data_IF_032083959913
#
_entry.id   IF_032083959913
#
_cell.length_a   1.000
_cell.length_b   1.000
_cell.length_c   1.000
_cell.angle_alpha   90.00
_cell.angle_beta   90.00
_cell.angle_gamma   90.00
#
_symmetry.space_group_name_H-M   'P 1'
#
loop_
_entity.id
_entity.type
_entity.pdbx_description
1 polymer ?
#
# COMPACT_ATOMS: atom_id res chain seq x y z
N UNK A 1 17.92 18.81 -7.49
CA UNK A 1 19.23 18.44 -7.38
C UNK A 1 20.08 19.11 -6.12
N UNK A 2 20.59 18.57 -5.27
CA UNK A 2 20.98 18.27 -4.26
C UNK A 2 22.33 19.34 -4.35
N UNK A 3 22.95 19.93 -2.82
CA UNK A 3 24.52 20.45 -3.15
C UNK A 3 25.41 20.00 -3.51
N UNK A 4 25.88 18.57 -4.22
CA UNK A 4 26.20 17.47 -4.55
C UNK A 4 26.14 17.51 -6.27
N UNK A 5 24.84 18.80 -6.98
CA UNK A 5 24.68 18.38 -7.80
C UNK A 5 24.04 16.79 -8.58
N UNK A 6 23.46 16.15 -7.47
CA UNK A 6 22.50 14.49 -7.47
C UNK A 6 20.99 14.77 -7.87
N UNK A 7 20.68 13.79 -8.48
CA UNK A 7 19.13 13.98 -8.78
C UNK A 7 18.58 12.88 -7.23
N UNK A 8 17.72 13.74 -7.23
CA UNK A 8 17.07 13.47 -6.05
C UNK A 8 15.05 12.62 -6.55
N UNK A 9 14.49 11.38 -5.93
CA UNK A 9 13.63 11.02 -6.24
C UNK A 9 12.42 11.39 -4.88
N UNK A 10 11.23 11.80 -4.88
CA UNK A 10 10.25 11.54 -4.00
C UNK A 10 9.71 10.54 -3.78
N UNK A 11 9.81 9.71 -3.10
CA UNK A 11 8.99 8.10 -2.74
C UNK A 11 8.10 8.45 -1.47
N UNK A 12 7.02 7.90 -1.68
CA UNK A 12 6.29 8.16 -0.26
C UNK A 12 5.91 6.57 0.47
N UNK A 13 5.98 6.70 1.80
CA UNK A 13 5.51 5.17 2.60
C UNK A 13 4.23 5.29 2.97
N UNK A 14 3.83 3.99 2.56
CA UNK A 14 2.55 3.76 2.77
C UNK A 14 2.08 3.78 4.55
N UNK A 15 0.64 4.28 4.66
CA UNK A 15 0.55 4.13 6.27
C UNK A 15 0.10 2.71 6.54
N UNK A 16 -0.37 1.66 5.68
CA UNK A 16 -0.08 0.16 6.37
C UNK A 16 -0.07 -0.37 4.61
N UNK A 17 0.39 -1.46 4.96
CA UNK A 17 1.06 -2.71 3.92
C UNK A 17 -0.43 -2.89 3.35
N UNK A 18 -0.15 -3.47 1.84
CA UNK A 18 -1.16 -3.61 0.98
C UNK A 18 -1.63 -5.41 1.23
N UNK A 19 -0.82 -5.55 1.93
CA UNK A 19 -1.13 -7.45 2.62
C UNK A 19 -1.91 -6.96 3.83
N UNK A 20 -1.62 -5.94 4.67
CA UNK A 20 -2.74 -5.91 5.78
C UNK A 20 -4.09 -5.17 5.34
N UNK A 21 -3.89 -4.25 4.31
CA UNK A 21 -5.30 -3.80 4.19
C UNK A 21 -6.32 -5.16 3.56
N UNK A 22 -5.27 -6.11 2.50
CA UNK A 22 -6.14 -6.97 1.53
C UNK A 22 -6.68 -7.83 2.95
N UNK A 23 -5.53 -8.40 3.96
CA UNK A 23 -6.53 -8.88 4.81
C UNK A 23 -7.38 -9.06 5.36
N UNK A 24 -7.44 -7.56 6.09
CA UNK A 24 -8.54 -7.01 6.87
C UNK A 24 -9.87 -6.29 5.94
N UNK A 25 -9.93 -6.50 4.17
CA UNK A 25 -10.73 -6.62 3.80
C UNK A 25 -11.58 -7.94 2.97
N UNK A 26 -10.54 -8.84 3.70
CA UNK A 26 -10.97 -10.37 3.13
C UNK A 26 -11.09 -11.22 2.06
N UNK A 27 -10.15 -10.25 1.61
CA UNK A 27 -9.51 -10.29 -0.19
C UNK A 27 -8.96 -11.81 -0.04
N UNK A 28 -9.28 -13.11 0.74
CA UNK A 28 -8.98 -14.00 0.27
C UNK A 28 -9.68 -15.20 0.65
N UNK A 29 -9.77 -16.35 -0.04
CA UNK A 29 -10.38 -17.52 0.70
C UNK A 29 -9.47 -18.23 1.73
N UNK A 30 -10.47 -18.47 2.69
CA UNK A 30 -9.90 -19.51 4.02
C UNK A 30 -9.58 -20.49 3.64
N UNK A 31 -10.24 -20.87 2.90
CA UNK A 31 -9.09 -22.16 2.58
C UNK A 31 -8.22 -21.99 1.66
N UNK A 32 -7.81 -21.15 0.98
CA UNK A 32 -6.30 -21.41 0.51
C UNK A 32 -4.85 -20.57 1.44
N UNK A 33 -4.49 -21.78 1.92
CA UNK A 33 -3.79 -21.34 3.12
C UNK A 33 -2.35 -20.78 2.73
N UNK A 34 -2.05 -20.84 1.54
CA UNK A 34 -0.79 -20.41 0.80
C UNK A 34 -0.71 -18.77 0.75
N UNK A 35 -2.19 -18.55 0.37
CA UNK A 35 -2.48 -17.32 -0.31
C UNK A 35 -2.38 -16.04 0.85
N UNK A 36 -3.21 -17.00 1.51
CA UNK A 36 -3.39 -16.28 2.98
C UNK A 36 -1.46 -15.92 3.35
N UNK A 37 -0.58 -17.12 3.61
CA UNK A 37 1.04 -16.90 4.37
C UNK A 37 1.43 -15.89 3.52
N UNK A 38 1.09 -15.39 1.70
CA UNK A 38 1.79 -14.16 1.06
C UNK A 38 0.91 -13.16 1.63
N UNK A 39 -0.56 -13.07 1.83
CA UNK A 39 -0.40 -11.92 1.92
C UNK A 39 0.19 -11.27 3.56
N UNK A 40 0.25 -12.33 4.69
CA UNK A 40 0.56 -11.93 5.94
C UNK A 40 2.34 -11.61 5.73
N UNK A 41 3.10 -12.38 4.68
CA UNK A 41 4.13 -12.14 4.29
C UNK A 41 4.83 -10.93 3.63
N UNK A 42 3.70 -9.86 3.28
CA UNK A 42 3.88 -8.66 3.06
C UNK A 42 3.56 -7.49 4.24
N UNK A 43 3.06 -8.17 5.50
CA UNK A 43 2.27 -7.51 6.60
C UNK A 43 4.11 -7.23 7.50
N UNK A 44 4.23 -5.73 8.24
CA UNK A 44 5.08 -5.86 9.19
C UNK A 44 4.60 -6.12 10.22
N UNK A 45 6.23 -6.77 11.15
CA UNK A 45 6.17 -7.23 12.61
C UNK A 45 4.88 -6.54 13.15
N UNK A 46 4.42 -5.19 13.36
CA UNK A 46 3.94 -4.43 14.03
C UNK A 46 1.97 -4.99 13.80
N UNK A 47 2.03 -4.92 12.59
CA UNK A 47 0.71 -5.42 11.81
C UNK A 47 0.12 -6.61 12.09
N UNK A 48 1.48 -7.27 12.27
CA UNK A 48 1.27 -9.34 12.33
C UNK A 48 0.47 -8.92 13.93
N UNK A 49 1.28 -8.63 14.68
CA UNK A 49 0.87 -8.28 16.22
C UNK A 49 -0.18 -8.06 16.94
N UNK A 50 -0.55 -6.41 15.84
CA UNK A 50 -1.77 -6.44 15.97
C UNK A 50 -3.21 -7.43 15.74
N UNK A 51 -2.95 -7.74 14.60
CA UNK A 51 -3.84 -9.06 14.34
C UNK A 51 -4.10 -10.15 14.98
N UNK A 52 -2.55 -10.46 16.22
CA UNK A 52 -3.19 -11.45 17.40
C UNK A 52 -3.76 -10.44 18.71
N UNK A 53 -3.69 -9.04 18.69
CA UNK A 53 -4.01 -8.69 20.27
C UNK A 53 -5.12 -8.17 20.12
N UNK A 54 -5.61 -7.23 19.09
CA UNK A 54 -6.72 -6.21 19.08
C UNK A 54 -7.92 -7.43 18.04
N UNK A 55 -9.06 -6.53 18.54
CA UNK A 55 -10.66 -7.39 17.95
C UNK A 55 -11.03 -6.84 16.59
N UNK A 56 -11.46 -6.88 15.81
CA UNK A 56 -12.00 -6.71 13.98
C UNK A 56 -12.05 -4.95 14.01
N UNK A 57 -13.14 -5.16 14.91
CA UNK A 57 -13.83 -3.65 15.60
C UNK A 57 -13.12 -2.30 15.38
N UNK A 58 -11.89 -2.56 16.64
CA UNK A 58 -10.61 -2.01 16.89
C UNK A 58 -10.21 -1.96 15.39
N UNK A 59 -9.40 -2.89 15.13
CA UNK A 59 -8.68 -2.51 13.78
C UNK A 59 -9.41 -2.31 12.19
N UNK A 60 -10.96 -2.53 12.14
CA UNK A 60 -11.57 -2.18 10.91
C UNK A 60 -11.56 -0.40 11.09
N UNK A 61 -11.82 0.15 12.10
CA UNK A 61 -11.88 1.35 12.88
C UNK A 61 -10.80 1.63 12.58
N UNK A 62 -9.15 1.23 13.15
CA UNK A 62 -8.21 1.86 12.84
C UNK A 62 -7.78 2.27 11.34
N UNK A 63 -7.73 1.29 10.51
CA UNK A 63 -8.18 1.48 8.73
C UNK A 63 -8.84 2.56 8.15
N UNK A 64 -10.11 2.62 8.35
CA UNK A 64 -11.16 3.22 7.93
C UNK A 64 -11.90 4.44 8.68
N UNK A 65 -11.63 4.71 10.01
CA UNK A 65 -11.84 5.36 10.90
C UNK A 65 -13.40 5.25 11.35
N UNK A 66 -14.15 6.33 11.71
CA UNK A 66 -15.66 6.01 12.12
C UNK A 66 -16.41 6.11 10.72
N UNK A 67 -16.14 7.23 9.73
CA UNK A 67 -16.85 7.52 8.95
C UNK A 67 -16.50 6.56 7.45
N UNK A 68 -16.99 5.12 8.24
CA UNK A 68 -16.41 3.79 6.73
C UNK A 68 -17.35 4.25 5.60
N UNK A 69 -16.32 4.48 4.53
CA UNK A 69 -17.26 4.79 2.89
C UNK A 69 -18.35 3.31 2.81
N UNK A 70 -19.31 3.74 1.59
CA UNK A 70 -20.43 2.63 1.36
C UNK A 70 -19.63 1.46 0.94
N UNK A 71 -18.30 1.38 0.20
CA UNK A 71 -17.84 0.67 -0.49
C UNK A 71 -17.16 -0.37 0.77
N UNK A 72 -16.63 -0.21 1.69
CA UNK A 72 -16.73 -1.23 2.72
C UNK A 72 -17.16 -1.39 4.04
N UNK A 73 -18.36 -0.88 3.83
CA UNK A 73 -19.41 -1.63 4.48
C UNK A 73 -19.71 -3.00 3.86
N UNK A 74 -19.95 -3.39 2.85
CA UNK A 74 -20.54 -4.65 2.18
C UNK A 74 -19.34 -6.16 2.91
N UNK A 75 -18.10 -5.25 2.95
CA UNK A 75 -16.67 -6.06 3.14
C UNK A 75 -16.82 -6.48 4.54
N UNK A 76 -17.42 -5.57 5.21
CA UNK A 76 -17.07 -5.56 6.79
C UNK A 76 -17.51 -6.82 7.81
N UNK A 77 -18.70 -7.47 7.37
CA UNK A 77 -19.35 -8.30 7.92
C UNK A 77 -18.37 -9.65 7.51
N UNK A 78 -18.37 -9.85 5.95
CA UNK A 78 -17.71 -10.59 5.50
C UNK A 78 -16.11 -11.25 6.04
N UNK A 79 -15.33 -9.87 5.95
CA UNK A 79 -14.16 -9.72 6.70
C UNK A 79 -13.89 -10.19 8.21
N UNK A 80 -15.16 -10.25 8.62
CA UNK A 80 -15.26 -10.27 10.54
C UNK A 80 -15.16 -11.53 10.32
N UNK A 81 -16.29 -12.30 9.98
CA UNK A 81 -16.62 -13.74 9.35
C UNK A 81 -15.33 -14.70 9.38
N UNK A 82 -14.08 -13.89 8.24
CA UNK A 82 -13.24 -14.75 8.01
C UNK A 82 -11.78 -14.38 8.78
N UNK A 83 -11.67 -13.61 9.86
CA UNK A 83 -10.89 -13.71 10.68
C UNK A 83 -11.18 -14.00 11.84
N UNK A 84 -12.42 -14.30 12.35
CA UNK A 84 -13.04 -15.28 13.04
C UNK A 84 -12.82 -16.40 12.99
N UNK A 85 -12.90 -16.90 11.92
CA UNK A 85 -12.77 -18.33 11.59
C UNK A 85 -11.19 -18.62 11.47
N UNK A 86 -10.48 -17.97 11.00
CA UNK A 86 -8.92 -17.82 11.49
C UNK A 86 -8.73 -17.73 12.47
N UNK A 87 -8.89 -17.58 13.42
CA UNK A 87 -8.86 -17.19 15.17
C UNK A 87 -9.34 -18.88 15.45
N UNK A 88 -10.09 -18.75 15.36
CA UNK A 88 -10.55 -20.11 16.02
C UNK A 88 -10.42 -21.53 15.35
N UNK A 89 -9.76 -21.47 14.35
CA UNK A 89 -8.69 -22.56 13.16
C UNK A 89 -9.85 -23.05 12.56
N UNK A 90 -9.00 -23.51 11.28
CA UNK A 90 -10.12 -24.07 9.91
C UNK A 90 -9.06 -25.27 9.84
N UNK A 91 -9.92 -26.30 9.87
CA UNK A 91 -8.96 -27.56 9.08
C UNK A 91 -9.81 -28.23 7.68
N UNK A 92 -8.48 -28.03 6.61
CA UNK A 92 -8.92 -28.53 5.16
C UNK A 92 -7.71 -29.79 5.24
N UNK A 93 -8.38 -30.89 4.45
CA UNK A 93 -7.80 -32.44 4.29
C UNK A 93 -6.77 -32.60 5.50
N UNK A 94 -7.38 -32.32 6.43
CA UNK A 94 -6.82 -32.96 7.78
C UNK A 94 -5.64 -31.91 8.55
N UNK A 95 -6.00 -31.11 7.78
CA UNK A 95 -4.29 -30.16 8.10
C UNK A 95 -5.27 -28.71 8.90
N UNK A 96 -5.06 -28.58 10.09
CA UNK A 96 -5.44 -27.62 10.74
C UNK A 96 -4.44 -26.57 10.98
N UNK A 97 -4.87 -24.69 10.88
CA UNK A 97 -4.03 -23.70 10.89
C UNK A 97 -4.70 -22.51 11.56
N UNK A 98 -4.47 -21.96 12.23
CA UNK A 98 -4.76 -20.52 12.84
C UNK A 98 -4.34 -19.49 12.06
N UNK A 99 -4.91 -18.61 12.71
CA UNK A 99 -4.50 -16.98 12.27
C UNK A 99 -2.39 -16.54 12.94
N UNK A 100 -2.79 -17.62 14.34
CA UNK A 100 -1.54 -17.65 15.24
C UNK A 100 -0.38 -18.63 14.41
N UNK A 101 -1.13 -19.48 13.98
CA UNK A 101 0.38 -20.60 13.65
C UNK A 101 0.74 -19.95 12.27
N UNK A 102 0.03 -19.21 11.03
CA UNK A 102 0.40 -18.72 9.50
C UNK A 102 1.08 -17.11 9.97
N UNK A 103 0.82 -16.49 11.24
CA UNK A 103 1.52 -15.74 11.56
C UNK A 103 3.13 -16.25 11.87
N UNK A 104 3.30 -17.31 12.67
CA UNK A 104 4.40 -18.26 12.96
C UNK A 104 5.00 -18.69 12.15
N UNK A 105 4.45 -18.68 11.20
CA UNK A 105 4.89 -19.87 9.61
C UNK A 105 5.03 -18.62 8.50
N UNK A 106 4.88 -17.30 9.22
CA UNK A 106 5.50 -16.36 8.09
C UNK A 106 7.26 -15.92 8.27
N UNK A 107 7.52 -15.70 7.47
CA UNK A 107 9.40 -15.38 6.89
C UNK A 107 9.88 -14.58 6.72
N UNK A 108 8.60 -13.55 6.80
CA UNK A 108 9.19 -11.98 6.19
C UNK A 108 9.11 -11.48 7.54
N UNK A 109 9.86 -10.03 7.99
CA UNK A 109 10.14 -9.38 8.95
C UNK A 109 10.44 -7.91 8.65
N UNK A 110 9.22 -7.15 7.85
CA UNK A 110 9.26 -5.85 7.40
C UNK A 110 8.84 -5.06 8.94
N UNK A 111 9.76 -4.43 8.63
CA UNK A 111 9.75 -2.63 10.33
C UNK A 111 8.61 -2.14 9.62
N UNK A 112 8.85 -1.97 8.38
CA UNK A 112 7.89 -0.81 7.88
C UNK A 112 7.34 -1.24 6.75
N UNK A 113 6.12 0.01 6.54
CA UNK A 113 5.19 -0.10 5.08
C UNK A 113 6.47 -0.03 4.22
N UNK A 114 5.37 -0.85 2.63
CA UNK A 114 6.23 -0.13 1.69
C UNK A 114 6.51 1.22 1.14
N UNK A 115 7.54 1.82 0.87
CA UNK A 115 8.13 2.88 -0.11
C UNK A 115 7.82 2.84 -1.61
N UNK A 116 7.41 3.83 -2.57
CA UNK A 116 7.32 3.69 -3.54
C UNK A 116 7.41 5.33 -4.19
N UNK A 117 6.55 5.29 -5.49
CA UNK A 117 6.13 7.03 -6.28
C UNK A 117 5.23 6.71 -5.86
N UNK A 118 4.35 7.94 -5.75
CA UNK A 118 3.29 8.14 -5.78
C UNK A 118 2.41 7.74 -6.75
N UNK A 119 1.12 6.90 -6.36
CA UNK A 119 0.43 6.24 -7.33
C UNK A 119 -0.62 6.21 -6.97
N UNK A 120 -1.58 6.02 -7.72
CA UNK A 120 -3.38 5.67 -7.36
C UNK A 120 -3.83 4.58 -8.50
N UNK A 121 -5.12 5.01 -8.06
CA UNK A 121 -6.29 4.42 -9.61
C UNK A 121 -6.99 5.15 -10.29
N UNK A 122 -6.53 5.37 -11.90
CA UNK A 122 -7.23 5.63 -12.77
C UNK A 122 -8.98 6.25 -12.31
N UNK A 123 -9.74 7.34 -12.27
CA UNK A 123 -10.86 7.48 -11.70
C UNK A 123 -12.02 7.08 -13.41
N UNK A 124 -12.89 6.97 -13.39
CA UNK A 124 -13.95 6.84 -14.69
C UNK A 124 -13.64 8.12 -15.61
N UNK A 125 -13.52 7.75 -16.65
CA UNK A 125 -13.28 8.73 -17.74
C UNK A 125 -12.09 9.46 -17.16
N UNK A 126 -10.95 9.31 -16.29
CA UNK A 126 -9.83 10.45 -16.12
C UNK A 126 -8.61 10.22 -16.96
N UNK A 127 -7.55 10.64 -17.85
CA UNK A 127 -6.68 10.24 -18.21
C UNK A 127 -5.38 10.05 -17.45
N UNK A 128 -4.90 8.92 -17.72
CA UNK A 128 -3.79 8.50 -17.20
C UNK A 128 -2.69 9.90 -16.85
N UNK A 129 -2.61 10.55 -17.43
CA UNK A 129 -1.86 12.14 -16.78
C UNK A 129 -2.72 12.85 -15.66
N UNK A 130 -3.63 12.75 -15.99
CA UNK A 130 -4.50 13.48 -14.75
C UNK A 130 -4.47 12.95 -13.53
N UNK A 131 -4.93 11.45 -13.31
CA UNK A 131 -4.69 10.19 -12.40
C UNK A 131 -3.24 10.98 -11.64
N UNK A 132 -2.07 10.80 -12.79
CA UNK A 132 -0.68 10.41 -12.07
C UNK A 132 -0.46 12.29 -10.94
N UNK A 133 -1.44 13.45 -11.66
CA UNK A 133 -1.53 14.58 -11.16
C UNK A 133 -1.69 14.35 -9.81
N UNK A 134 -3.07 14.37 -10.08
CA UNK A 134 -4.53 14.27 -9.07
C UNK A 134 -3.49 13.55 -7.84
N UNK A 135 -3.09 12.21 -7.69
CA UNK A 135 -2.56 10.74 -7.64
C UNK A 135 -1.52 11.35 -6.82
N UNK A 136 -0.57 12.08 -7.02
CA UNK A 136 1.02 13.13 -6.69
C UNK A 136 0.50 14.12 -5.80
N UNK A 137 -0.43 14.71 -6.25
CA UNK A 137 -1.03 16.35 -5.32
C UNK A 137 -1.72 15.44 -3.75
N UNK A 138 -2.38 14.81 -3.84
CA UNK A 138 -3.10 13.63 -2.78
C UNK A 138 -2.59 13.38 -1.67
N UNK A 139 -1.43 12.41 -2.37
CA UNK A 139 -0.25 11.62 -1.65
C UNK A 139 1.11 12.53 -0.88
N UNK A 140 0.97 13.61 -2.02
CA UNK A 140 2.34 14.51 -1.69
C UNK A 140 1.81 15.88 -0.92
N UNK A 141 0.88 16.05 -1.48
CA UNK A 141 0.65 18.13 -0.82
C UNK A 141 1.27 18.78 -1.53
N UNK A 142 1.79 18.75 -2.44
CA UNK A 142 2.57 19.27 -3.25
C UNK A 142 1.60 19.83 -4.05
N UNK A 143 1.28 21.08 -4.88
CA UNK A 143 0.60 21.83 -6.06
C UNK A 143 1.00 20.87 -7.71
N UNK A 144 0.03 20.36 -8.17
CA UNK A 144 0.31 20.19 -9.29
C UNK A 144 1.15 20.96 -10.53
N UNK A 145 0.64 22.65 -10.17
CA UNK A 145 1.58 23.61 -10.98
C UNK A 145 2.64 23.95 -10.56
N UNK A 146 3.21 23.26 -9.71
CA UNK A 146 4.84 23.61 -9.10
C UNK A 146 5.66 22.52 -10.07
N UNK A 147 4.81 21.83 -10.29
CA UNK A 147 5.46 20.32 -11.13
C UNK A 147 5.33 21.21 -12.79
N UNK A 148 7.00 20.43 -13.22
CA UNK A 148 7.14 20.62 -14.83
C UNK A 148 7.18 19.41 -15.27
N UNK A 149 6.09 18.45 -16.16
CA UNK A 149 6.29 17.61 -16.83
C UNK A 149 7.27 17.60 -17.91
N UNK A 150 7.94 16.12 -18.51
CA UNK A 150 8.73 16.19 -18.79
C UNK A 150 7.91 15.68 -20.07
N UNK A 151 7.36 16.35 -21.01
CA UNK A 151 6.27 15.81 -22.50
C UNK A 151 7.14 15.17 -23.30
N UNK A 152 8.48 15.04 -23.66
CA UNK A 152 9.05 14.72 -24.61
C UNK A 152 9.51 13.42 -24.59
N UNK A 153 9.30 12.55 -23.46
CA UNK A 153 9.54 11.38 -22.72
C UNK A 153 8.38 10.60 -23.06
N UNK A 154 8.07 9.80 -23.26
CA UNK A 154 6.88 8.55 -23.28
C UNK A 154 6.35 8.23 -22.04
N UNK A 155 5.58 8.03 -21.25
CA UNK A 155 5.80 7.11 -20.02
C UNK A 155 6.55 5.94 -19.89
N UNK A 156 7.24 6.07 -18.64
CA UNK A 156 7.46 4.32 -18.53
C UNK A 156 6.13 3.44 -18.03
N UNK A 157 6.35 2.24 -18.49
CA UNK A 157 5.81 1.22 -18.49
C UNK A 157 6.09 0.17 -17.54
N UNK A 158 5.07 -0.69 -16.68
CA UNK A 158 5.81 -1.57 -15.73
C UNK A 158 4.43 -2.72 -15.50
N UNK A 159 4.65 -3.88 -16.13
CA UNK A 159 3.54 -4.61 -16.51
C UNK A 159 3.65 -6.02 -15.49
N UNK A 160 3.31 -6.24 -14.05
CA UNK A 160 3.89 -7.22 -13.19
C UNK A 160 2.55 -7.99 -12.63
N UNK A 161 2.43 -9.25 -12.15
CA UNK A 161 1.74 -9.81 -11.35
C UNK A 161 1.70 -10.23 -10.12
N UNK A 162 1.02 -9.10 -9.34
CA UNK A 162 0.86 -9.24 -8.01
C UNK A 162 1.05 -10.39 -6.97
N UNK A 163 1.35 -10.34 -5.45
CA UNK A 163 0.87 -11.41 -5.11
C UNK A 163 -0.14 -12.09 -4.30
N UNK A 164 -1.30 -11.55 -4.67
CA UNK A 164 -2.74 -11.46 -4.98
C UNK A 164 -2.86 -11.75 -6.72
N UNK A 165 -2.33 -12.61 -6.92
CA UNK A 165 -2.34 -13.19 -8.34
C UNK A 165 -3.46 -12.36 -9.74
N UNK A 166 -3.04 -10.91 -9.60
CA UNK A 166 -3.68 -10.08 -10.57
C UNK A 166 -2.78 -9.66 -11.10
N UNK A 167 -2.60 -9.18 -12.65
CA UNK A 167 -2.15 -8.72 -13.29
C UNK A 167 -1.76 -6.80 -12.98
N UNK A 168 -0.80 -5.98 -13.30
CA UNK A 168 -0.96 -4.78 -12.71
C UNK A 168 -0.29 -4.40 -14.11
N UNK A 169 -0.50 -2.68 -14.16
CA UNK A 169 0.25 -2.30 -15.14
C UNK A 169 0.18 -1.02 -14.70
N UNK A 170 1.39 -0.22 -14.29
CA UNK A 170 1.70 0.84 -14.07
C UNK A 170 2.37 1.87 -15.24
N UNK A 171 1.80 2.96 -15.10
CA UNK A 171 2.36 3.99 -16.44
C UNK A 171 3.16 5.16 -15.08
N UNK A 172 4.07 5.28 -15.55
CA UNK A 172 5.19 6.63 -14.79
C UNK A 172 5.15 7.82 -15.72
N UNK A 173 5.49 9.05 -15.28
CA UNK A 173 5.33 10.26 -15.84
C UNK A 173 6.51 10.71 -15.09
N UNK A 174 7.29 11.14 -15.98
CA UNK A 174 8.16 12.03 -15.78
C UNK A 174 8.42 13.48 -15.00
N UNK A 175 8.54 14.22 -13.92
CA UNK A 175 8.33 15.71 -13.59
C UNK A 175 9.74 15.72 -12.99
N UNK A 176 9.71 17.56 -12.90
CA UNK A 176 10.23 17.82 -11.69
C UNK A 176 9.90 19.24 -11.01
N UNK A 177 10.39 18.99 -10.00
CA UNK A 177 10.25 20.65 -8.87
C UNK A 177 11.47 20.94 -8.28
N UNK A 178 11.05 21.95 -7.95
CA UNK A 178 12.06 22.66 -7.56
C UNK A 178 12.13 22.08 -5.95
N UNK A 179 13.69 22.03 -5.19
CA UNK A 179 13.59 21.58 -3.83
C UNK A 179 13.38 22.78 -2.91
N UNK A 180 13.26 23.87 -3.16
CA UNK A 180 13.07 25.14 -2.66
C UNK A 180 11.50 24.56 -2.19
N UNK A 181 10.77 24.67 -3.28
CA UNK A 181 9.17 24.25 -3.08
C UNK A 181 8.88 23.46 -1.58
N UNK A 182 7.75 23.82 -1.29
CA UNK A 182 7.35 22.97 -0.11
C UNK A 182 6.11 22.60 -0.37
N UNK A 183 5.49 21.11 0.34
CA UNK A 183 4.03 21.24 0.16
C UNK A 183 3.31 22.41 0.81
N UNK A 184 2.08 22.45 0.07
CA UNK A 184 0.91 23.75 0.10
C UNK A 184 -0.02 23.01 1.31
N UNK A 185 -0.31 21.50 0.93
CA UNK A 185 -1.40 20.97 1.91
C UNK A 185 -0.76 19.66 2.15
N UNK A 186 -1.50 19.04 3.40
CA UNK A 186 -1.45 17.94 4.04
C UNK A 186 -1.27 16.88 3.13
N UNK A 187 -0.37 16.25 3.18
CA UNK A 187 -0.26 15.17 2.52
C UNK A 187 -2.06 14.06 3.24
N UNK A 188 -2.56 12.61 2.15
CA UNK A 188 -3.80 12.22 2.52
C UNK A 188 -2.76 11.12 3.98
N UNK A 189 -3.02 11.35 5.13
CA UNK A 189 -2.33 10.97 6.30
C UNK A 189 -3.34 9.54 6.48
N UNK A 190 -4.14 9.72 5.87
CA UNK A 190 -5.07 7.59 5.84
C UNK A 190 -4.14 6.99 5.13
N UNK A 191 -3.95 7.07 4.02
CA UNK A 191 -2.88 6.55 2.76
C UNK A 191 -1.55 6.26 2.57
N UNK A 192 -0.68 7.42 3.49
CA UNK A 192 0.97 8.07 3.46
C UNK A 192 1.09 8.29 4.56
N UNK A 193 2.17 7.72 5.34
CA UNK A 193 3.09 7.79 6.51
C UNK A 193 3.74 8.62 6.64
N UNK A 194 4.82 9.06 5.19
CA UNK A 194 5.95 10.08 5.12
C UNK A 194 5.93 9.95 3.54
N UNK A 195 6.90 11.21 3.63
CA UNK A 195 7.72 11.42 2.31
C UNK A 195 9.02 11.60 2.73
N UNK A 196 9.42 11.42 1.69
CA UNK A 196 11.40 11.56 1.59
C UNK A 196 12.10 11.79 0.18
N UNK A 197 12.88 12.71 -0.30
CA UNK A 197 13.59 13.09 -1.01
C UNK A 197 14.85 12.16 -0.89
N UNK A 198 15.29 11.39 -1.85
CA UNK A 198 16.55 10.31 -2.07
C UNK A 198 17.32 10.08 -3.36
N UNK A 199 18.29 9.72 -3.23
CA UNK A 199 18.93 9.52 -3.91
C UNK A 199 18.53 7.97 -5.02
N UNK A 200 19.20 7.80 -5.91
CA UNK A 200 18.93 6.50 -6.72
C UNK A 200 19.11 5.21 -6.01
N UNK A 201 20.01 5.23 -5.51
CA UNK A 201 20.65 4.45 -4.91
C UNK A 201 20.07 3.88 -3.09
N UNK A 202 19.60 4.93 -2.78
CA UNK A 202 18.36 4.59 -1.33
C UNK A 202 16.97 3.91 -1.66
N UNK A 203 16.75 4.87 -3.03
CA UNK A 203 15.33 4.77 -3.30
C UNK A 203 15.50 3.59 -4.05
N UNK A 204 16.25 3.11 -4.64
CA UNK A 204 16.22 1.55 -4.85
C UNK A 204 16.45 0.39 -3.87
N UNK A 205 17.47 0.61 -2.38
CA UNK A 205 17.14 -0.23 -1.60
C UNK A 205 15.94 0.03 -0.22
N UNK A 206 15.42 0.64 -0.71
CA UNK A 206 13.75 1.21 -0.20
C UNK A 206 12.78 0.59 -0.77
N UNK A 207 12.57 0.33 -1.93
CA UNK A 207 11.41 -0.01 -2.47
C UNK A 207 11.70 -1.64 -2.66
N UNK A 208 10.73 -2.67 -1.66
CA UNK A 208 10.60 -3.75 -2.36
C UNK A 208 10.33 -4.40 -3.43
N UNK A 209 10.83 -5.26 -3.71
CA UNK A 209 11.29 -6.32 -4.96
C UNK A 209 9.75 -6.81 -4.93
#
# INVERSE_FOLDING_TARGET
INNDNKVEYLLIRRKDTLGFIDFMRGKYDVNNKSYILNIINEMTISEKEKLLQYDFDTLWKYLWGENIGIQYRSEESVSKNKLSLLRNGIEINKEKYTLKSLINESTSNWEEPEWGFPKGRRNYKEKDVECALREFQEETGYCVNDLKIIENILPLEEIFTGSNYKSYKHRYYLAEIDKTIQPKNKFQETEVSSLIWTTFDNATSMIRD
#
